data_IF_399074387430
#
_entry.id   IF_399074387430
#
_cell.length_a   1.000
_cell.length_b   1.000
_cell.length_c   1.000
_cell.angle_alpha   90.00
_cell.angle_beta   90.00
_cell.angle_gamma   90.00
#
_symmetry.space_group_name_H-M   'P 1'
#
loop_
_entity.id
_entity.type
_entity.pdbx_description
1 polymer ?
#
# COMPACT_ATOMS: atom_id res chain seq x y z
N UNK A 1 16.27 -31.96 44.54
CA UNK A 1 16.33 -30.85 43.35
C UNK A 1 14.44 -31.17 43.23
N UNK A 2 13.70 -30.02 44.02
CA UNK A 2 12.86 -29.67 44.00
C UNK A 2 11.80 -29.90 42.82
N UNK A 3 10.81 -30.34 42.73
CA UNK A 3 9.41 -30.40 41.84
C UNK A 3 9.35 -29.21 41.44
N UNK A 4 9.33 -28.10 42.33
CA UNK A 4 8.90 -26.92 41.65
C UNK A 4 10.15 -25.80 40.96
N UNK A 5 11.90 -26.19 40.82
CA UNK A 5 12.68 -25.72 39.55
C UNK A 5 11.90 -26.59 37.98
N UNK A 6 11.48 -27.51 37.95
CA UNK A 6 11.58 -28.27 37.22
C UNK A 6 9.67 -27.56 36.41
N UNK A 7 8.94 -27.77 37.25
CA UNK A 7 7.28 -26.76 36.51
C UNK A 7 7.86 -25.28 36.09
N UNK A 8 8.85 -24.42 37.13
CA UNK A 8 9.42 -23.43 36.83
C UNK A 8 10.11 -22.91 35.29
N UNK A 9 10.69 -24.12 34.41
CA UNK A 9 11.50 -24.31 33.73
C UNK A 9 10.45 -24.42 32.56
N UNK A 10 9.62 -25.77 32.71
CA UNK A 10 8.30 -25.80 31.94
C UNK A 10 7.89 -24.59 31.55
N UNK A 11 7.48 -23.94 32.82
CA UNK A 11 6.91 -22.57 32.40
C UNK A 11 7.62 -21.18 31.36
N UNK A 12 8.64 -21.59 32.14
CA UNK A 12 9.73 -20.40 30.48
C UNK A 12 9.62 -21.02 29.63
N UNK A 13 10.02 -22.13 29.02
CA UNK A 13 9.64 -23.02 27.51
C UNK A 13 8.64 -22.53 27.09
N UNK A 14 7.54 -22.76 27.71
CA UNK A 14 6.14 -22.26 26.84
C UNK A 14 5.97 -21.02 26.68
N UNK A 15 6.43 -19.65 27.59
CA UNK A 15 6.45 -18.43 26.83
C UNK A 15 7.39 -17.79 25.92
N UNK A 16 8.39 -18.73 25.80
CA UNK A 16 9.45 -18.36 24.40
C UNK A 16 8.70 -19.09 23.19
N UNK A 17 7.51 -19.95 23.13
CA UNK A 17 7.27 -20.65 21.64
C UNK A 17 6.00 -19.97 21.43
N UNK A 18 5.54 -18.93 21.73
CA UNK A 18 4.46 -18.03 21.37
C UNK A 18 4.67 -16.53 20.20
N UNK A 19 5.59 -16.47 19.02
CA UNK A 19 5.49 -15.54 18.12
C UNK A 19 6.93 -15.98 16.83
N UNK A 20 6.38 -17.16 16.52
CA UNK A 20 7.20 -17.98 15.34
C UNK A 20 6.73 -17.28 14.20
N UNK A 21 7.53 -17.06 13.07
CA UNK A 21 7.52 -16.64 11.53
C UNK A 21 6.46 -17.18 10.82
N UNK A 22 5.30 -16.81 10.44
CA UNK A 22 4.39 -17.09 9.59
C UNK A 22 3.84 -16.58 8.56
N UNK A 23 3.29 -17.82 6.99
CA UNK A 23 3.52 -17.25 6.28
C UNK A 23 2.07 -16.97 6.08
N UNK A 24 1.30 -16.15 5.34
CA UNK A 24 -0.12 -15.21 5.36
C UNK A 24 -0.53 -14.40 3.68
N UNK A 25 -1.86 -14.34 3.89
CA UNK A 25 -1.89 -13.65 2.37
C UNK A 25 -2.19 -12.26 2.55
N UNK A 26 -1.48 -11.42 1.35
CA UNK A 26 -1.69 -10.07 1.34
C UNK A 26 -2.62 -9.39 2.00
N UNK A 27 -3.77 -9.59 1.81
CA UNK A 27 -5.20 -8.84 2.63
C UNK A 27 -4.84 -9.19 4.44
N UNK A 28 -4.32 -10.40 4.87
CA UNK A 28 -3.91 -10.17 5.89
C UNK A 28 -2.91 -9.75 6.67
N UNK A 29 -2.01 -9.85 5.63
CA UNK A 29 -0.39 -8.79 5.81
C UNK A 29 -0.88 -6.73 5.65
N UNK A 30 -1.91 -6.79 4.59
CA UNK A 30 -1.98 -5.42 4.56
C UNK A 30 -3.01 -5.00 6.29
N UNK A 31 -3.81 -5.48 6.54
CA UNK A 31 -4.87 -5.84 7.69
C UNK A 31 -3.99 -5.62 9.07
N UNK A 32 -3.04 -6.43 8.96
CA UNK A 32 -2.02 -6.24 10.05
C UNK A 32 -1.13 -5.14 10.32
N UNK A 33 -0.40 -4.78 9.54
CA UNK A 33 0.34 -3.08 8.81
C UNK A 33 -0.90 -1.79 9.47
N UNK A 34 -1.90 -1.81 8.84
CA UNK A 34 -3.41 -0.94 9.14
C UNK A 34 -3.07 -1.10 11.04
N UNK A 35 -3.20 -2.27 11.34
CA UNK A 35 -3.29 -2.59 12.62
C UNK A 35 -2.07 -1.74 13.68
N UNK A 36 -1.06 -2.52 13.13
CA UNK A 36 0.17 -2.38 14.63
C UNK A 36 1.47 -1.92 13.37
N UNK A 37 1.26 -1.21 12.34
CA UNK A 37 2.34 -0.76 11.76
C UNK A 37 3.92 -0.91 12.06
N UNK A 38 3.34 -2.69 10.95
CA UNK A 38 4.78 -3.38 11.05
C UNK A 38 5.28 -2.61 10.00
N UNK A 39 7.06 -2.89 10.14
CA UNK A 39 8.18 -2.74 9.36
C UNK A 39 7.75 -3.39 8.47
N UNK A 40 7.49 -3.53 7.04
CA UNK A 40 7.12 -4.21 5.31
C UNK A 40 8.85 -3.85 4.85
N UNK A 41 9.26 -4.89 4.32
CA UNK A 41 10.11 -5.22 3.27
C UNK A 41 9.56 -6.12 2.37
N UNK A 42 9.89 -5.21 0.78
CA UNK A 42 9.53 -5.55 -0.68
C UNK A 42 10.89 -6.28 -0.86
N UNK A 43 10.78 -7.63 -1.42
CA UNK A 43 12.03 -8.13 -1.93
C UNK A 43 13.43 -8.16 -1.37
N UNK A 44 13.04 -8.13 0.07
CA UNK A 44 14.47 -7.99 1.30
C UNK A 44 14.96 -7.07 1.57
N UNK A 45 14.67 -5.67 0.88
CA UNK A 45 15.79 -4.38 1.35
C UNK A 45 15.15 -3.28 1.35
N UNK A 46 13.73 -3.57 0.55
CA UNK A 46 13.26 -1.81 -0.10
C UNK A 46 12.00 -1.99 1.44
N UNK A 47 12.20 -1.39 2.19
CA UNK A 47 11.18 -0.81 3.47
C UNK A 47 10.01 0.16 2.12
N UNK A 48 9.22 -0.55 2.54
CA UNK A 48 7.66 0.10 2.00
C UNK A 48 6.74 0.26 2.91
N UNK A 49 5.61 0.93 2.78
CA UNK A 49 4.42 1.30 3.18
C UNK A 49 3.12 0.98 2.87
N UNK A 50 2.40 -0.37 3.58
CA UNK A 50 1.58 -1.22 2.90
C UNK A 50 -0.12 -0.21 2.47
N UNK A 51 -0.22 0.85 3.90
CA UNK A 51 -0.81 1.46 3.52
C UNK A 51 -0.77 2.77 2.17
N UNK A 52 0.01 2.50 1.60
CA UNK A 52 0.70 3.62 0.54
C UNK A 52 0.48 2.99 -0.95
N UNK A 53 1.31 2.03 -0.42
CA UNK A 53 1.70 1.20 -1.75
C UNK A 53 1.00 -0.04 -2.07
N UNK A 54 0.08 0.09 -3.06
CA UNK A 54 -0.99 -1.09 -3.59
C UNK A 54 -0.01 -1.88 -4.90
N UNK A 55 0.39 -2.88 -4.18
CA UNK A 55 1.18 -3.80 -4.65
C UNK A 55 0.22 -4.87 -5.75
N UNK A 56 0.61 -5.62 -7.28
CA UNK A 56 -0.25 -6.62 -7.80
C UNK A 56 -0.03 -8.07 -6.76
N UNK A 57 -1.65 -8.14 -6.05
CA UNK A 57 -1.11 -9.55 -5.25
C UNK A 57 -0.91 -10.71 -6.17
N UNK A 58 -1.30 -10.66 -7.64
CA UNK A 58 -0.69 -11.91 -8.49
C UNK A 58 1.01 -12.13 -8.53
N UNK A 59 1.06 -10.61 -9.01
CA UNK A 59 2.53 -11.30 -8.53
C UNK A 59 3.54 -11.04 -7.30
N UNK A 60 2.97 -11.60 -5.80
CA UNK A 60 3.34 -11.95 -4.63
C UNK A 60 3.65 -13.48 -4.81
N UNK A 61 4.91 -13.98 -4.96
CA UNK A 61 5.67 -14.91 -3.97
C UNK A 61 5.22 -15.97 -2.62
N UNK A 62 5.59 -14.88 -2.22
CA UNK A 62 5.29 -15.32 -0.54
C UNK A 62 5.22 -14.39 0.37
N UNK A 63 4.49 -14.35 1.60
CA UNK A 63 4.24 -13.03 2.73
C UNK A 63 4.40 -13.53 3.66
N UNK A 64 6.00 -13.11 4.75
CA UNK A 64 6.19 -13.79 5.76
C UNK A 64 6.11 -12.89 6.89
N UNK A 65 5.56 -12.82 8.48
CA UNK A 65 5.34 -12.11 9.26
C UNK A 65 5.89 -12.86 10.29
N UNK A 66 7.23 -11.91 10.94
CA UNK A 66 7.51 -12.12 12.02
C UNK A 66 7.30 -11.34 13.24
N UNK A 67 6.49 -11.76 14.33
CA UNK A 67 5.62 -10.80 15.30
C UNK A 67 6.59 -10.21 16.38
N UNK A 68 7.48 -11.07 16.34
CA UNK A 68 8.80 -10.25 17.49
C UNK A 68 9.50 -9.41 17.06
N UNK A 69 9.50 -9.39 15.90
CA UNK A 69 10.52 -8.91 15.07
C UNK A 69 9.31 -7.36 14.32
N UNK A 70 8.42 -7.82 14.92
CA UNK A 70 7.11 -6.46 13.87
C UNK A 70 7.50 -6.46 12.27
N UNK A 71 7.63 -7.16 11.83
CA UNK A 71 8.17 -7.56 10.58
C UNK A 71 7.10 -7.83 9.19
N UNK A 72 7.05 -7.97 8.57
CA UNK A 72 6.87 -8.19 7.21
C UNK A 72 7.18 -8.03 6.10
N UNK A 73 7.95 -9.31 5.32
CA UNK A 73 8.33 -9.46 4.17
C UNK A 73 8.05 -9.97 3.15
N UNK A 74 7.76 -9.59 2.30
CA UNK A 74 6.93 -9.63 0.93
C UNK A 74 8.31 -10.01 0.06
N UNK A 75 7.98 -10.92 -0.98
CA UNK A 75 8.48 -11.84 -2.09
C UNK A 75 8.21 -11.79 -3.20
N UNK A 76 8.06 -11.03 -4.00
CA UNK A 76 7.75 -10.72 -5.66
C UNK A 76 8.08 -12.15 -6.53
N UNK A 77 7.40 -12.51 -7.51
CA UNK A 77 7.56 -13.78 -8.34
C UNK A 77 8.88 -13.09 -9.53
N UNK A 78 8.11 -11.54 -10.00
CA UNK A 78 9.09 -10.85 -10.82
C UNK A 78 9.08 -9.04 -9.98
N UNK A 79 10.32 -9.16 -9.58
CA UNK A 79 10.78 -8.05 -8.80
C UNK A 79 10.83 -6.50 -9.19
N UNK A 80 10.86 -6.83 -10.83
CA UNK A 80 11.07 -5.65 -11.91
C UNK A 80 9.35 -5.32 -12.31
N UNK A 81 8.64 -5.36 -11.48
CA UNK A 81 7.15 -4.87 -11.88
C UNK A 81 7.21 -3.20 -11.74
N UNK A 82 6.74 -3.09 -13.08
CA UNK A 82 6.20 -1.62 -13.21
C UNK A 82 5.10 -0.92 -12.15
N UNK A 83 5.67 0.12 -11.81
CA UNK A 83 5.01 1.16 -10.55
C UNK A 83 5.10 2.57 -11.10
N UNK A 84 3.86 3.33 -10.79
CA UNK A 84 3.75 4.94 -10.50
C UNK A 84 3.90 5.03 -9.22
N UNK A 85 4.10 6.52 -8.71
CA UNK A 85 3.85 7.68 -7.69
C UNK A 85 3.25 8.23 -8.32
N UNK A 86 2.01 8.50 -6.76
CA UNK A 86 0.87 9.70 -7.57
C UNK A 86 1.21 10.43 -7.82
N UNK A 87 2.78 11.38 -7.50
CA UNK A 87 3.04 12.76 -7.94
C UNK A 87 3.68 12.71 -9.38
N UNK A 88 3.83 11.19 -10.06
CA UNK A 88 3.78 11.07 -11.61
C UNK A 88 2.61 11.00 -12.55
N UNK A 89 1.65 11.19 -12.41
CA UNK A 89 0.57 11.41 -12.93
C UNK A 89 0.38 12.50 -13.82
N UNK A 90 1.27 13.65 -13.61
CA UNK A 90 1.24 14.67 -15.03
C UNK A 90 1.98 14.12 -15.73
N UNK A 91 2.34 12.97 -15.38
CA UNK A 91 4.15 12.26 -16.77
C UNK A 91 3.32 12.08 -17.96
N UNK A 92 4.25 12.09 -19.11
CA UNK A 92 4.03 11.99 -20.74
C UNK A 92 3.35 10.45 -20.11
N UNK A 93 4.10 9.49 -19.69
CA UNK A 93 4.07 8.34 -19.39
C UNK A 93 2.60 7.83 -18.26
N UNK A 94 2.19 8.40 -17.41
CA UNK A 94 0.72 8.02 -17.27
C UNK A 94 0.17 8.53 -18.15
N UNK A 95 -0.24 9.59 -18.75
CA UNK A 95 -1.08 10.07 -19.22
C UNK A 95 -1.65 9.20 -20.55
N UNK A 96 -0.12 8.85 -21.20
CA UNK A 96 -0.81 8.00 -22.58
C UNK A 96 -0.97 7.14 -21.98
N UNK A 97 -0.60 6.00 -21.18
CA UNK A 97 -1.29 4.82 -20.52
C UNK A 97 -2.71 5.07 -20.63
N UNK A 98 -2.75 5.90 -20.15
CA UNK A 98 -4.53 5.84 -19.48
C UNK A 98 -5.57 7.01 -20.30
N UNK A 99 -5.08 7.35 -21.84
CA UNK A 99 -5.24 8.15 -22.60
C UNK A 99 -5.65 9.38 -21.95
N UNK A 100 -5.22 9.80 -21.00
CA UNK A 100 -5.24 11.40 -20.79
C UNK A 100 -4.58 12.37 -21.83
N UNK A 101 -5.41 13.41 -22.13
CA UNK A 101 -5.06 14.66 -22.77
C UNK A 101 -4.26 15.05 -22.08
N UNK A 102 -2.50 15.19 -22.62
CA UNK A 102 -1.67 15.79 -22.10
C UNK A 102 -1.52 17.36 -21.39
N UNK A 103 -2.17 17.85 -21.95
CA UNK A 103 -3.04 19.74 -21.60
C UNK A 103 -4.21 19.32 -20.92
N UNK A 104 -4.39 18.04 -20.27
CA UNK A 104 -5.51 18.07 -19.34
C UNK A 104 -4.71 18.34 -17.62
N UNK A 105 -4.65 19.42 -17.12
CA UNK A 105 -4.23 19.59 -15.33
C UNK A 105 -4.76 18.90 -14.44
N UNK A 106 -4.28 18.20 -13.79
CA UNK A 106 -5.44 17.68 -12.61
C UNK A 106 -4.92 17.95 -11.35
N UNK A 107 -6.44 18.61 -10.68
CA UNK A 107 -5.98 19.26 -9.43
C UNK A 107 -6.25 18.47 -8.56
N UNK A 108 -6.94 17.13 -8.75
CA UNK A 108 -7.46 16.21 -7.43
C UNK A 108 -7.23 15.25 -7.56
N UNK A 109 -6.95 14.21 -6.68
CA UNK A 109 -6.93 12.58 -6.89
C UNK A 109 -7.24 12.28 -5.75
N UNK A 110 -8.10 11.15 -6.21
CA UNK A 110 -9.24 10.41 -5.12
C UNK A 110 -8.95 8.77 -5.87
N UNK A 111 -7.84 8.22 -4.35
CA UNK A 111 -7.42 6.78 -4.85
C UNK A 111 -8.42 5.79 -3.67
N UNK A 112 -9.38 4.61 -4.36
CA UNK A 112 -10.17 4.29 -4.40
C UNK A 112 -11.01 4.89 -2.86
N UNK A 113 -11.85 5.92 -3.15
CA UNK A 113 -12.80 6.97 -2.63
C UNK A 113 -12.05 7.95 -1.49
N UNK A 114 -10.22 7.71 -1.31
CA UNK A 114 -9.62 8.38 -0.27
C UNK A 114 -8.95 9.61 -1.24
N UNK A 115 -9.36 11.16 -0.23
CA UNK A 115 -8.49 12.01 -1.59
C UNK A 115 -7.01 11.98 -0.66
N UNK A 116 -5.81 12.17 -2.09
CA UNK A 116 -4.24 12.17 -1.44
C UNK A 116 -4.24 13.52 -1.74
N UNK A 117 -3.93 14.20 -0.43
CA UNK A 117 -3.04 15.47 -0.53
C UNK A 117 -2.06 15.59 -1.15
N UNK A 118 -1.62 16.75 -1.92
CA UNK A 118 -0.35 16.92 -2.60
C UNK A 118 1.33 16.83 -1.93
N UNK A 119 0.87 17.22 -0.33
CA UNK A 119 2.10 16.56 0.16
C UNK A 119 2.40 14.80 0.46
N UNK A 120 1.38 14.11 0.12
CA UNK A 120 1.31 12.61 0.57
C UNK A 120 1.24 11.92 -0.82
N UNK A 121 0.65 12.57 -2.08
CA UNK A 121 0.90 11.90 -3.47
C UNK A 121 2.30 11.34 -3.82
N UNK A 122 3.32 11.63 -3.76
CA UNK A 122 5.14 10.89 -3.67
C UNK A 122 4.64 9.81 -2.20
N UNK A 123 4.26 9.57 -1.69
CA UNK A 123 4.01 8.63 -0.22
C UNK A 123 3.23 7.24 -1.18
N UNK A 124 2.56 7.65 -1.90
CA UNK A 124 1.78 6.50 -2.68
C UNK A 124 2.19 6.03 -4.23
N UNK A 125 2.28 4.77 -4.15
CA UNK A 125 2.69 3.97 -5.09
C UNK A 125 1.90 2.94 -5.42
N UNK A 126 1.35 2.80 -7.20
CA UNK A 126 0.66 1.70 -7.16
C UNK A 126 1.16 0.96 -8.09
N UNK A 127 1.44 -0.34 -8.33
CA UNK A 127 2.01 -1.31 -9.38
C UNK A 127 0.51 -1.10 -10.31
N UNK A 128 1.21 -0.91 -11.86
CA UNK A 128 0.51 -0.56 -12.72
C UNK A 128 -0.86 -2.03 -12.95
N UNK A 129 -0.43 -2.79 -12.49
CA UNK A 129 -1.12 -4.29 -13.00
C UNK A 129 -2.48 -4.08 -11.79
N UNK A 130 -2.22 -3.12 -10.65
CA UNK A 130 -3.42 -3.31 -9.80
C UNK A 130 -4.42 -2.61 -9.98
N UNK A 131 -4.05 -1.29 -10.97
CA UNK A 131 -4.96 -0.47 -11.49
C UNK A 131 -6.28 -0.78 -12.09
N UNK A 132 -7.33 -0.83 -11.77
CA UNK A 132 -9.10 -1.66 -12.29
C UNK A 132 -9.06 -0.01 -12.79
N UNK A 133 -9.43 1.29 -12.55
CA UNK A 133 -9.77 2.27 -13.37
C UNK A 133 -9.43 3.10 -12.76
N UNK A 134 -9.04 4.20 -14.06
CA UNK A 134 -8.55 5.67 -14.07
C UNK A 134 -9.81 6.29 -14.43
N UNK A 135 -10.38 7.07 -14.15
CA UNK A 135 -11.07 8.46 -14.87
C UNK A 135 -11.01 9.89 -14.73
N UNK A 136 -10.72 10.84 -15.81
CA UNK A 136 -10.58 12.25 -15.35
C UNK A 136 -12.16 12.63 -15.56
N UNK A 137 -12.44 13.27 -14.32
CA UNK A 137 -13.43 14.12 -14.28
C UNK A 137 -13.30 15.48 -14.50
N UNK A 138 -13.70 16.03 -15.82
CA UNK A 138 -13.53 17.48 -15.93
C UNK A 138 -14.53 18.53 -15.72
N UNK A 139 -13.82 19.56 -14.99
CA UNK A 139 -14.74 20.97 -14.96
C UNK A 139 -15.79 19.91 -14.01
N UNK A 140 -15.38 19.39 -12.88
CA UNK A 140 -15.97 18.98 -11.59
C UNK A 140 -16.46 20.05 -10.51
N UNK A 141 -17.31 20.48 -10.14
CA UNK A 141 -17.97 21.49 -9.38
C UNK A 141 -16.95 21.25 -8.08
N UNK A 142 -16.77 22.26 -7.66
CA UNK A 142 -16.00 22.33 -6.39
C UNK A 142 -16.41 21.98 -5.01
N UNK A 143 -17.71 22.15 -5.14
CA UNK A 143 -18.60 21.84 -4.18
C UNK A 143 -18.97 20.72 -3.68
N UNK A 144 -18.36 19.41 -5.08
CA UNK A 144 -18.63 17.94 -4.12
C UNK A 144 -17.12 17.70 -3.30
N UNK A 145 -16.69 18.81 -3.63
CA UNK A 145 -14.97 18.06 -2.73
C UNK A 145 -14.75 19.12 -1.78
N UNK A 146 -15.71 20.23 -0.82
CA UNK A 146 -15.67 20.74 -0.22
C UNK A 146 -14.86 21.91 -0.20
N UNK A 147 -14.11 22.33 -1.55
CA UNK A 147 -12.91 23.06 -1.59
C UNK A 147 -13.48 24.29 -2.17
N UNK A 148 -13.22 25.46 -1.16
CA UNK A 148 -13.72 26.97 -1.55
C UNK A 148 -13.16 27.37 -2.77
N UNK A 149 -13.60 27.49 -3.86
CA UNK A 149 -13.08 28.09 -5.12
C UNK A 149 -14.52 28.13 -6.35
N UNK A 150 -14.31 28.95 -7.32
CA UNK A 150 -15.52 29.23 -7.96
C UNK A 150 -15.23 28.59 -9.17
N UNK A 151 -13.74 27.72 -9.99
CA UNK A 151 -13.71 27.45 -10.68
C UNK A 151 -13.69 25.37 -11.22
N UNK A 152 -14.08 25.09 -12.08
CA UNK A 152 -14.41 23.75 -11.63
C UNK A 152 -13.12 23.27 -11.90
N UNK A 153 -12.64 22.27 -11.40
CA UNK A 153 -11.83 21.07 -11.01
C UNK A 153 -11.79 19.79 -11.87
N UNK A 154 -10.47 20.06 -12.05
CA UNK A 154 -10.10 18.61 -12.91
C UNK A 154 -9.82 17.03 -11.79
N UNK A 155 -10.78 16.17 -11.53
CA UNK A 155 -10.84 15.16 -10.76
C UNK A 155 -10.24 14.20 -11.53
N UNK A 156 -8.64 13.06 -10.74
CA UNK A 156 -8.57 11.98 -11.04
C UNK A 156 -9.14 11.29 -10.06
N UNK A 157 -9.70 10.27 -10.35
CA UNK A 157 -10.38 9.07 -9.98
C UNK A 157 -9.48 7.47 -10.33
N UNK A 158 -9.05 7.20 -9.12
CA UNK A 158 -8.13 5.63 -9.56
C UNK A 158 -8.51 5.12 -8.67
N UNK A 159 -9.35 3.55 -9.16
CA UNK A 159 -9.56 2.51 -8.46
C UNK A 159 -8.06 1.37 -8.67
N UNK A 160 -8.24 0.49 -7.13
CA UNK A 160 -7.13 -0.75 -7.41
C UNK A 160 -8.24 -2.04 -6.63
N UNK A 161 -7.68 -3.20 -7.36
CA UNK A 161 -8.30 -4.10 -6.70
C UNK A 161 -8.02 -4.57 -5.47
#
# INVERSE_FOLDING_TARGET
>A
MSKNIFLSLIFISILYSCSGIKTVSYDKARKLNLKKDYKTFLNGNEQIDLKKYYLDPENIFKITIDGKSETIKISQINSATESFSISEIESKKFKSRYKIQTNDSISLVILNGILVEGNDKKKYKIDYDVVKTVTLLKDASSTILNCGGNDGVNVLLITTE
#
